data_IF_165382265432
#
_entry.id   IF_165382265432
#
_cell.length_a   1.000
_cell.length_b   1.000
_cell.length_c   1.000
_cell.angle_alpha   90.00
_cell.angle_beta   90.00
_cell.angle_gamma   90.00
#
_symmetry.space_group_name_H-M   'P 1'
#
loop_
_entity.id
_entity.type
_entity.pdbx_description
1 polymer ?
#
# COMPACT_ATOMS: atom_id res chain seq x y z
N UNK A 1 -42.75 12.86 -58.07
CA UNK A 1 -41.09 12.85 -56.95
C UNK A 1 -41.30 12.46 -56.03
N UNK A 2 -40.98 11.18 -55.47
CA UNK A 2 -41.60 11.16 -53.75
C UNK A 2 -40.04 11.34 -53.24
N UNK A 3 -39.75 12.15 -52.48
CA UNK A 3 -37.92 12.13 -51.51
C UNK A 3 -38.52 10.83 -50.57
N UNK A 4 -38.11 9.78 -50.60
CA UNK A 4 -38.24 8.83 -49.23
C UNK A 4 -36.92 9.31 -48.53
N UNK A 5 -37.63 9.75 -47.70
CA UNK A 5 -37.04 9.94 -46.12
C UNK A 5 -35.96 8.69 -45.34
N UNK A 6 -35.07 7.98 -46.21
CA UNK A 6 -34.35 6.87 -45.19
C UNK A 6 -34.03 7.82 -43.97
N UNK A 7 -34.56 7.90 -42.45
CA UNK A 7 -33.37 8.26 -41.80
C UNK A 7 -32.46 7.46 -41.04
N UNK A 8 -31.61 7.66 -41.48
CA UNK A 8 -30.09 6.81 -41.17
C UNK A 8 -30.00 7.17 -39.54
N UNK A 9 -30.34 6.85 -38.33
CA UNK A 9 -30.16 7.82 -36.95
C UNK A 9 -29.98 6.46 -35.75
N UNK A 10 -30.91 6.13 -35.75
CA UNK A 10 -31.53 5.41 -34.13
C UNK A 10 -30.55 4.13 -34.16
N UNK A 11 -30.34 3.47 -34.95
CA UNK A 11 -29.83 2.28 -34.78
C UNK A 11 -27.86 2.07 -35.02
N UNK A 12 -27.40 3.22 -35.88
CA UNK A 12 -26.06 3.22 -35.73
C UNK A 12 -25.32 3.80 -34.75
N UNK A 13 -26.15 5.01 -33.70
CA UNK A 13 -26.15 5.71 -32.76
C UNK A 13 -26.32 4.82 -31.51
N UNK A 14 -27.41 3.55 -31.08
CA UNK A 14 -27.35 2.71 -30.06
C UNK A 14 -25.42 1.52 -30.25
N UNK A 15 -25.66 0.92 -31.51
CA UNK A 15 -24.70 0.23 -31.81
C UNK A 15 -22.85 1.21 -31.25
N UNK A 16 -23.15 2.29 -31.59
CA UNK A 16 -21.93 3.09 -31.46
C UNK A 16 -21.61 3.17 -29.63
N UNK A 17 -22.80 3.44 -28.97
CA UNK A 17 -23.01 3.31 -27.59
C UNK A 17 -23.15 2.16 -27.06
N UNK A 18 -23.46 0.76 -27.52
CA UNK A 18 -23.08 0.07 -26.94
C UNK A 18 -21.47 -0.43 -27.32
N UNK A 19 -21.02 -0.36 -28.18
CA UNK A 19 -19.62 -0.58 -28.45
C UNK A 19 -18.19 -0.24 -27.43
N UNK A 20 -18.91 1.63 -27.15
CA UNK A 20 -18.40 2.21 -26.31
C UNK A 20 -18.44 1.82 -24.80
N UNK A 21 -19.61 1.17 -24.48
CA UNK A 21 -20.20 0.46 -22.95
C UNK A 21 -19.34 -0.53 -22.96
N UNK A 22 -19.07 -1.20 -23.94
CA UNK A 22 -17.92 -2.67 -23.84
C UNK A 22 -16.51 -2.56 -23.78
N UNK A 23 -15.75 -1.14 -24.09
CA UNK A 23 -14.88 -0.59 -24.60
C UNK A 23 -14.52 -0.66 -22.68
N UNK A 24 -15.78 0.23 -22.14
CA UNK A 24 -15.34 0.52 -20.88
C UNK A 24 -15.26 -0.55 -19.82
N UNK A 25 -16.33 -1.60 -20.00
CA UNK A 25 -16.30 -2.77 -19.47
C UNK A 25 -14.98 -3.13 -18.90
N UNK A 26 -15.00 -3.31 -20.67
CA UNK A 26 -13.28 -4.32 -20.86
C UNK A 26 -12.01 -3.44 -20.06
N UNK A 27 -11.55 -2.61 -20.05
CA UNK A 27 -10.92 -1.33 -19.22
C UNK A 27 -11.17 -1.69 -17.79
N UNK A 28 -12.22 -1.18 -17.37
CA UNK A 28 -13.01 -1.42 -16.00
C UNK A 28 -12.26 -2.87 -15.36
N UNK A 29 -12.43 -3.76 -15.96
CA UNK A 29 -12.32 -5.55 -15.54
C UNK A 29 -11.03 -5.41 -15.58
N UNK A 30 -10.42 -5.00 -16.72
CA UNK A 30 -8.80 -4.77 -16.35
C UNK A 30 -7.98 -3.88 -15.36
N UNK A 31 -8.44 -2.91 -15.41
CA UNK A 31 -8.02 -1.93 -13.76
C UNK A 31 -8.64 -2.57 -12.82
N UNK A 32 -9.70 -3.02 -12.39
CA UNK A 32 -9.77 -4.09 -11.27
C UNK A 32 -8.88 -5.12 -10.89
N UNK A 33 -8.46 -5.98 -12.11
CA UNK A 33 -7.44 -7.08 -11.71
C UNK A 33 -6.12 -6.32 -11.38
N UNK A 34 -5.77 -5.27 -12.12
CA UNK A 34 -4.02 -4.89 -12.13
C UNK A 34 -4.49 -3.99 -9.88
N UNK A 35 -5.70 -3.42 -10.05
CA UNK A 35 -5.71 -3.64 -8.72
C UNK A 35 -5.93 -4.02 -7.53
N UNK A 36 -6.52 -5.32 -7.49
CA UNK A 36 -6.83 -6.72 -6.81
C UNK A 36 -5.03 -7.40 -6.48
N UNK A 37 -4.21 -6.92 -7.64
CA UNK A 37 -2.91 -8.01 -7.90
C UNK A 37 -2.25 -6.59 -6.80
N UNK A 38 -2.47 -5.34 -7.23
CA UNK A 38 -1.12 -4.35 -6.30
C UNK A 38 -1.93 -5.11 -4.83
N UNK A 39 -3.35 -4.86 -4.58
CA UNK A 39 -3.82 -4.39 -3.18
C UNK A 39 -3.03 -6.35 -2.37
N UNK A 40 -3.12 -6.76 -3.58
CA UNK A 40 -2.70 -8.46 -2.83
C UNK A 40 -1.09 -8.19 -2.24
N UNK A 41 -0.17 -7.64 -3.49
CA UNK A 41 1.57 -8.25 -3.05
C UNK A 41 1.55 -6.73 -2.02
N UNK A 42 1.06 -5.15 -1.72
CA UNK A 42 0.82 -5.02 -0.84
C UNK A 42 0.53 -5.31 0.71
N UNK A 43 -0.35 -5.88 0.61
CA UNK A 43 -0.60 -6.59 2.02
C UNK A 43 0.56 -6.91 2.62
N UNK A 44 0.93 -8.06 1.43
CA UNK A 44 2.28 -8.83 2.24
C UNK A 44 3.50 -7.44 2.38
N UNK A 45 3.74 -6.62 1.23
CA UNK A 45 4.78 -6.39 2.04
C UNK A 45 4.16 -5.04 3.36
N UNK A 46 3.22 -4.71 3.68
CA UNK A 46 3.01 -3.93 4.57
C UNK A 46 3.25 -5.04 5.78
N UNK A 47 2.70 -6.46 5.57
CA UNK A 47 2.96 -7.66 7.11
C UNK A 47 4.87 -7.35 7.37
N UNK A 48 5.31 -7.64 6.28
CA UNK A 48 6.84 -8.19 6.06
C UNK A 48 7.60 -6.30 6.70
N UNK A 49 6.57 -5.13 6.44
CA UNK A 49 7.75 -4.14 6.61
C UNK A 49 7.05 -3.69 8.51
N UNK A 50 5.99 -4.04 9.06
CA UNK A 50 5.42 -4.20 10.60
C UNK A 50 6.42 -5.19 10.70
N UNK A 51 7.00 -6.53 10.34
CA UNK A 51 7.74 -7.43 11.01
C UNK A 51 9.11 -6.51 11.53
N UNK A 52 10.10 -6.26 9.91
CA UNK A 52 10.91 -5.45 9.84
C UNK A 52 11.07 -4.49 11.30
N UNK A 53 10.64 -3.66 10.92
CA UNK A 53 10.26 -2.36 12.06
C UNK A 53 10.05 -2.87 13.35
N UNK A 54 8.92 -3.73 13.65
CA UNK A 54 9.10 -4.58 15.13
C UNK A 54 10.32 -4.91 15.82
N UNK A 55 11.49 -5.47 14.55
CA UNK A 55 12.87 -6.57 14.82
C UNK A 55 13.70 -5.21 15.17
N UNK A 56 13.24 -4.68 14.36
CA UNK A 56 14.42 -3.24 14.24
C UNK A 56 14.35 -2.02 15.56
N UNK A 57 13.21 -1.66 16.08
CA UNK A 57 12.62 -1.53 17.09
C UNK A 57 13.00 -2.50 18.57
N UNK A 58 12.23 -3.68 19.10
CA UNK A 58 13.56 -4.57 19.79
C UNK A 58 14.90 -4.40 19.55
N UNK A 59 15.64 -4.37 18.28
CA UNK A 59 17.05 -4.40 18.47
C UNK A 59 17.53 -2.80 19.72
N UNK A 60 16.51 -2.11 19.11
CA UNK A 60 17.16 -0.58 19.87
C UNK A 60 16.77 -0.81 21.04
N UNK A 61 15.40 -1.12 21.46
CA UNK A 61 15.01 -1.17 23.00
C UNK A 61 16.18 -2.07 23.90
N UNK A 62 17.04 -2.95 23.01
CA UNK A 62 17.45 -3.75 23.80
C UNK A 62 18.92 -3.03 23.60
N UNK A 63 19.53 -3.06 22.39
CA UNK A 63 20.83 -1.70 22.70
C UNK A 63 20.65 -1.01 23.86
N UNK A 64 19.53 -0.35 23.84
CA UNK A 64 19.28 1.27 25.17
C UNK A 64 19.43 0.49 26.03
N UNK A 65 19.06 -0.44 26.57
CA UNK A 65 18.83 -1.64 27.95
C UNK A 65 20.59 -1.52 28.44
N UNK A 66 21.53 -2.32 27.69
CA UNK A 66 22.74 -2.64 27.34
C UNK A 66 23.78 -1.03 27.88
N UNK A 67 22.97 -0.22 26.92
CA UNK A 67 24.01 1.30 27.10
C UNK A 67 23.38 1.74 28.64
N UNK A 68 22.19 1.74 28.98
CA UNK A 68 21.47 2.46 29.94
C UNK A 68 21.88 1.69 31.39
N UNK A 69 21.97 0.16 30.98
CA UNK A 69 22.41 -0.08 32.60
C UNK A 69 23.80 -0.37 32.96
N UNK A 70 24.83 -0.19 31.76
CA UNK A 70 26.35 0.48 32.06
C UNK A 70 26.70 1.49 32.72
N UNK A 71 25.72 2.57 31.83
CA UNK A 71 26.03 3.86 32.83
C UNK A 71 25.75 4.35 33.81
N UNK A 72 24.81 3.28 34.36
CA UNK A 72 23.83 3.60 36.00
C UNK A 72 24.98 2.66 36.98
N UNK A 73 25.42 1.26 36.10
CA UNK A 73 26.69 1.16 37.38
C UNK A 73 27.76 1.48 37.20
N UNK A 74 28.17 2.19 36.09
CA UNK A 74 29.58 3.54 36.45
C UNK A 74 29.29 4.96 37.24
N UNK A 75 27.99 5.06 37.25
CA UNK A 75 27.63 6.09 38.19
C UNK A 75 27.87 5.49 39.40
N UNK A 76 26.88 4.25 40.19
CA UNK A 76 26.87 3.99 41.32
C UNK A 76 28.47 3.46 41.55
N UNK A 77 29.60 3.14 41.20
CA UNK A 77 30.59 3.02 41.15
C UNK A 77 31.80 4.26 41.65
N UNK A 78 31.37 5.00 40.62
CA UNK A 78 31.76 6.60 41.30
C UNK A 78 31.49 7.08 42.50
N UNK A 79 30.06 7.08 43.00
CA UNK A 79 29.45 7.65 43.88
C UNK A 79 30.24 6.81 45.47
N UNK A 80 30.18 5.00 45.60
CA UNK A 80 30.49 4.55 46.13
C UNK A 80 32.00 4.53 46.33
N UNK A 81 32.85 4.71 45.42
CA UNK A 81 34.17 5.12 45.50
C UNK A 81 34.75 6.75 45.96
N UNK A 82 33.81 7.72 45.72
CA UNK A 82 33.79 9.10 46.17
C UNK A 82 33.43 9.39 48.55
N UNK A 83 32.97 7.98 48.21
CA UNK A 83 32.61 7.80 49.81
C UNK A 83 33.58 6.85 50.90
N UNK A 84 35.07 6.41 50.62
CA UNK A 84 35.85 5.90 51.14
C UNK A 84 37.03 7.20 50.81
#
# INVERSE_FOLDING_TARGET
MGRSSIAPGGGVVKQRQLANLHAQLAQLSANLADTENLLRMTSVQAEAMRGLGAWHSGLFMAASKVLGEESVQQQQQQQAGAQR
#
